data_IF_761997585413
#
_entry.id   IF_761997585413
#
_cell.length_a   1.000
_cell.length_b   1.000
_cell.length_c   1.000
_cell.angle_alpha   90.00
_cell.angle_beta   90.00
_cell.angle_gamma   90.00
#
_symmetry.space_group_name_H-M   'P 1'
#
loop_
_entity.id
_entity.type
_entity.pdbx_description
1 polymer ?
#
# COMPACT_ATOMS: atom_id res chain seq x y z
N UNK A 1 -14.27 -18.90 15.51
CA UNK A 1 -13.36 -18.25 15.73
C UNK A 1 -13.64 -17.26 14.14
N UNK A 2 -13.42 -16.06 14.85
CA UNK A 2 -13.63 -15.14 13.97
C UNK A 2 -11.80 -14.76 13.97
N UNK A 3 -11.61 -14.71 12.28
CA UNK A 3 -10.38 -14.34 12.67
C UNK A 3 -10.32 -12.91 12.40
N UNK A 4 -9.35 -12.22 13.68
CA UNK A 4 -8.81 -10.76 13.53
C UNK A 4 -9.09 -10.39 12.31
N UNK A 5 -9.26 -9.01 12.07
CA UNK A 5 -9.00 -8.20 10.93
C UNK A 5 -7.48 -8.10 11.01
N UNK A 6 -6.68 -8.12 9.68
CA UNK A 6 -5.11 -6.80 9.82
C UNK A 6 -5.51 -5.71 8.74
N UNK A 7 -5.56 -6.34 7.70
CA UNK A 7 -5.77 -4.59 7.06
C UNK A 7 -6.87 -3.75 7.21
N UNK A 8 -7.95 -3.97 7.66
CA UNK A 8 -9.54 -3.86 7.76
C UNK A 8 -9.14 -3.19 9.42
N UNK A 9 -8.40 -3.27 9.92
CA UNK A 9 -8.19 -2.65 11.10
C UNK A 9 -7.21 -1.62 10.87
N UNK A 10 -6.98 -1.23 9.84
CA UNK A 10 -6.15 0.25 9.61
C UNK A 10 -6.54 0.87 9.40
N UNK A 11 -7.78 0.44 8.48
CA UNK A 11 -8.18 1.20 7.59
C UNK A 11 -9.54 2.33 8.11
N UNK A 12 -9.35 4.08 7.76
CA UNK A 12 -10.56 4.30 8.06
C UNK A 12 -11.87 3.97 7.82
N UNK A 13 -12.70 4.60 7.82
CA UNK A 13 -14.12 3.95 7.45
C UNK A 13 -15.00 4.38 6.36
N UNK A 14 -14.04 5.39 5.63
CA UNK A 14 -14.19 5.56 4.38
C UNK A 14 -13.49 4.78 3.32
N UNK A 15 -12.49 4.09 3.65
CA UNK A 15 -12.36 2.73 3.19
C UNK A 15 -12.83 1.54 3.35
N UNK A 16 -13.22 0.44 2.58
CA UNK A 16 -13.94 -0.40 2.63
C UNK A 16 -12.47 -1.31 2.13
N UNK A 17 -12.18 -2.26 2.69
CA UNK A 17 -11.15 -3.05 2.59
C UNK A 17 -11.92 -4.55 2.97
N UNK A 18 -11.54 -5.50 1.91
CA UNK A 18 -11.72 -7.15 1.36
C UNK A 18 -10.17 -7.74 1.89
N UNK A 19 -10.30 -8.83 2.70
CA UNK A 19 -8.85 -9.59 2.68
C UNK A 19 -9.28 -11.19 2.99
N UNK A 20 -8.09 -11.85 2.69
CA UNK A 20 -8.40 -13.20 3.01
C UNK A 20 -6.93 -13.93 3.40
N UNK A 21 -6.94 -14.71 4.17
CA UNK A 21 -6.00 -15.19 4.42
C UNK A 21 -5.56 -16.47 4.25
N UNK A 22 -5.98 -16.71 2.66
CA UNK A 22 -5.85 -17.82 1.71
C UNK A 22 -6.10 -17.60 0.73
N UNK A 23 -6.35 -18.89 -0.61
CA UNK A 23 -6.54 -18.55 -1.88
C UNK A 23 -8.11 -18.64 -1.62
N UNK A 24 -9.18 -18.27 -2.39
CA UNK A 24 -10.17 -18.46 -2.78
C UNK A 24 -10.72 -18.95 -4.20
N UNK A 25 -12.20 -19.70 -4.40
CA UNK A 25 -12.30 -20.23 -5.57
C UNK A 25 -13.34 -19.46 -6.31
N UNK A 26 -12.42 -18.38 -7.19
CA UNK A 26 -13.33 -17.81 -8.02
C UNK A 26 -13.01 -17.61 -9.36
N UNK A 27 -13.64 -16.89 -10.20
CA UNK A 27 -13.39 -16.67 -11.68
C UNK A 27 -12.85 -15.43 -11.71
N UNK A 28 -11.85 -15.17 -13.27
CA UNK A 28 -11.32 -14.38 -13.73
C UNK A 28 -12.19 -13.78 -14.72
N UNK A 29 -12.43 -12.55 -15.24
CA UNK A 29 -12.61 -12.11 -16.24
C UNK A 29 -12.21 -12.30 -17.52
N UNK A 30 -12.49 -12.80 -19.04
CA UNK A 30 -11.81 -13.66 -19.83
C UNK A 30 -10.57 -12.77 -20.55
N UNK A 31 -9.91 -11.39 -20.23
CA UNK A 31 -9.00 -10.59 -20.58
C UNK A 31 -7.99 -10.94 -19.53
N UNK A 32 -8.62 -10.97 -18.02
CA UNK A 32 -7.66 -11.17 -16.76
C UNK A 32 -6.69 -12.64 -17.16
N UNK A 33 -7.89 -13.83 -17.37
CA UNK A 33 -7.43 -15.36 -17.99
C UNK A 33 -6.04 -15.12 -18.94
N UNK A 34 -6.61 -14.43 -20.10
CA UNK A 34 -5.65 -14.12 -21.01
C UNK A 34 -4.27 -14.07 -20.75
N UNK A 35 -4.33 -12.68 -19.82
CA UNK A 35 -2.79 -11.99 -19.13
C UNK A 35 -2.21 -13.38 -18.32
N UNK A 36 -3.09 -13.88 -17.50
CA UNK A 36 -2.24 -15.05 -16.85
C UNK A 36 -2.06 -16.35 -17.39
N UNK A 37 -2.51 -16.36 -18.66
CA UNK A 37 -2.41 -17.80 -19.21
C UNK A 37 -1.24 -18.85 -18.79
N UNK A 38 0.19 -17.63 -19.53
CA UNK A 38 1.19 -18.53 -19.21
C UNK A 38 1.99 -18.69 -18.00
N UNK A 39 0.63 -18.36 -16.72
CA UNK A 39 1.29 -17.77 -15.00
C UNK A 39 1.76 -19.06 -14.52
N UNK A 40 2.31 -19.18 -13.32
CA UNK A 40 2.89 -20.11 -12.42
C UNK A 40 1.11 -20.19 -11.43
N UNK A 41 0.79 -21.76 -11.61
CA UNK A 41 -0.37 -21.86 -10.52
C UNK A 41 -0.79 -21.12 -9.12
N UNK A 42 0.32 -21.02 -8.37
CA UNK A 42 0.50 -20.12 -7.34
C UNK A 42 0.58 -18.45 -7.77
N UNK A 43 0.68 -18.22 -9.01
CA UNK A 43 0.56 -16.81 -9.56
C UNK A 43 -0.97 -16.06 -9.64
N UNK A 44 -1.72 -17.33 -10.64
CA UNK A 44 -2.58 -17.83 -10.60
C UNK A 44 -3.53 -17.08 -10.07
N UNK A 45 -3.34 -18.23 -8.80
CA UNK A 45 -4.31 -18.20 -7.57
C UNK A 45 -4.27 -16.81 -6.60
N UNK A 46 -3.14 -16.61 -6.37
CA UNK A 46 -2.64 -14.90 -6.24
C UNK A 46 -3.73 -13.83 -7.01
N UNK A 47 -3.28 -13.88 -8.16
CA UNK A 47 -4.20 -13.29 -9.16
C UNK A 47 -5.78 -12.94 -9.13
N UNK A 48 -6.37 -14.57 -8.88
CA UNK A 48 -7.63 -14.34 -8.94
C UNK A 48 -8.46 -14.02 -7.91
N UNK A 49 -7.80 -14.44 -6.42
CA UNK A 49 -8.23 -13.99 -5.17
C UNK A 49 -8.10 -12.67 -4.90
N UNK A 50 -6.78 -11.91 -5.45
CA UNK A 50 -6.52 -10.37 -4.89
C UNK A 50 -7.94 -9.65 -6.22
N UNK A 51 -7.99 -10.52 -6.97
CA UNK A 51 -9.73 -9.30 -8.23
C UNK A 51 -10.52 -9.93 -7.64
N UNK A 52 -10.52 -11.23 -6.98
CA UNK A 52 -12.16 -11.14 -6.43
C UNK A 52 -12.15 -10.10 -5.28
N UNK A 53 -11.24 -10.43 -4.39
CA UNK A 53 -11.67 -9.12 -2.99
C UNK A 53 -11.84 -7.91 -3.61
N UNK A 54 -11.24 -7.31 -4.97
CA UNK A 54 -11.35 -5.90 -5.43
C UNK A 54 -12.81 -6.00 -5.58
N UNK A 55 -13.36 -6.97 -6.15
CA UNK A 55 -14.60 -7.18 -6.91
C UNK A 55 -15.83 -7.13 -5.71
N UNK A 56 -15.46 -7.75 -4.43
CA UNK A 56 -16.13 -7.66 -3.10
C UNK A 56 -16.33 -6.41 -2.47
N UNK A 57 -15.30 -5.51 -2.46
CA UNK A 57 -14.81 -4.05 -1.71
C UNK A 57 -15.18 -2.91 -2.60
N UNK A 58 -15.34 -3.50 -4.25
CA UNK A 58 -16.59 -2.38 -5.06
C UNK A 58 -17.40 -2.84 -4.87
N UNK A 59 -18.23 -3.76 -4.67
CA UNK A 59 -19.83 -4.32 -4.44
C UNK A 59 -19.97 -3.56 -3.30
N UNK A 60 -19.29 -2.98 -2.15
CA UNK A 60 -19.94 -2.69 -0.62
C UNK A 60 -19.96 -0.98 -1.35
N UNK A 61 -19.53 -0.65 -2.54
CA UNK A 61 -19.20 0.82 -2.70
C UNK A 61 -20.78 1.16 -3.90
N UNK A 62 -21.39 -0.09 -4.11
CA UNK A 62 -22.02 -0.50 -5.44
C UNK A 62 -21.55 -0.14 -6.64
N UNK A 63 -20.37 -0.27 -6.67
CA UNK A 63 -20.09 -0.53 -7.74
C UNK A 63 -19.31 -2.03 -8.49
N UNK A 64 -19.66 -2.22 -9.92
CA UNK A 64 -19.06 -3.22 -10.43
C UNK A 64 -17.07 -3.25 -10.91
N UNK A 65 -16.86 -4.41 -10.85
CA UNK A 65 -15.51 -4.72 -11.20
C UNK A 65 -15.05 -4.46 -12.47
N UNK A 66 -14.34 -4.10 -12.88
CA UNK A 66 -13.76 -3.66 -14.58
C UNK A 66 -12.96 -5.20 -14.70
N UNK A 67 -12.30 -5.33 -15.57
CA UNK A 67 -11.53 -5.93 -16.20
C UNK A 67 -9.99 -5.59 -15.62
N UNK A 68 -9.27 -6.11 -15.06
CA UNK A 68 -8.20 -5.02 -13.74
C UNK A 68 -6.51 -5.93 -14.81
N UNK A 69 -6.46 -6.16 -15.63
CA UNK A 69 -5.30 -5.92 -16.37
C UNK A 69 -4.70 -4.93 -15.94
N UNK A 70 -3.21 -5.77 -15.14
CA UNK A 70 -2.17 -4.44 -15.07
C UNK A 70 -1.60 -3.73 -16.18
N UNK A 71 -1.83 -2.33 -16.09
CA UNK A 71 -1.05 -1.37 -16.78
C UNK A 71 0.66 -1.59 -16.91
N UNK A 72 1.41 -0.59 -17.53
CA UNK A 72 2.91 -1.01 -17.98
C UNK A 72 3.53 -0.87 -16.38
N UNK A 73 3.33 -0.45 -15.63
CA UNK A 73 3.89 -0.10 -14.35
C UNK A 73 3.37 -1.41 -13.27
N UNK A 74 2.59 -1.89 -13.79
CA UNK A 74 2.12 -3.06 -13.35
C UNK A 74 0.85 -2.43 -11.99
N UNK A 75 0.34 -1.16 -12.21
CA UNK A 75 -1.08 -0.73 -11.55
C UNK A 75 -2.68 -1.32 -11.83
N UNK A 76 -3.35 -1.39 -10.90
CA UNK A 76 -4.83 -2.08 -11.54
C UNK A 76 -5.50 -0.60 -12.02
N UNK A 77 -6.68 -1.07 -13.07
CA UNK A 77 -7.71 0.08 -13.31
C UNK A 77 -8.37 -0.17 -12.26
N UNK A 78 -9.24 1.11 -11.71
CA UNK A 78 -10.26 1.63 -11.21
C UNK A 78 -11.22 1.80 -12.43
N UNK A 79 -12.64 1.73 -11.12
CA UNK A 79 -13.78 2.53 -11.49
C UNK A 79 -13.50 4.35 -11.49
N UNK A 80 -14.02 4.94 -12.76
CA UNK A 80 -14.05 6.58 -12.23
C UNK A 80 -14.61 6.47 -10.92
N UNK A 81 -13.83 8.01 -10.77
CA UNK A 81 -14.64 8.06 -9.24
C UNK A 81 -13.92 7.12 -8.01
N UNK A 82 -13.09 6.10 -8.12
CA UNK A 82 -12.68 5.32 -7.05
C UNK A 82 -10.87 5.35 -7.03
N UNK A 83 -10.55 5.53 -6.33
CA UNK A 83 -9.40 4.62 -5.74
C UNK A 83 -8.85 3.44 -4.97
N UNK A 84 -7.77 2.89 -5.14
CA UNK A 84 -7.93 1.86 -4.84
C UNK A 84 -6.10 1.24 -4.67
N UNK A 85 -6.08 0.36 -3.98
CA UNK A 85 -4.64 -0.59 -3.55
C UNK A 85 -4.84 -2.12 -3.49
N UNK A 86 -3.84 -2.52 -3.90
CA UNK A 86 -3.64 -4.21 -3.93
C UNK A 86 -2.55 -4.61 -3.01
N UNK A 87 -2.94 -5.81 -2.57
CA UNK A 87 -1.43 -6.34 -1.95
C UNK A 87 -1.84 -8.22 -1.77
N UNK A 88 -0.75 -8.97 -1.51
CA UNK A 88 -0.27 -10.03 -1.65
C UNK A 88 0.61 -10.44 -1.37
N UNK A 89 1.10 -11.54 -0.50
CA UNK A 89 1.82 -12.34 0.30
C UNK A 89 1.62 -13.83 0.57
N UNK A 90 2.44 -14.31 0.95
CA UNK A 90 2.50 -15.72 1.15
C UNK A 90 1.49 -15.60 2.89
N UNK A 91 0.34 -16.64 2.19
CA UNK A 91 -0.97 -16.81 3.36
C UNK A 91 -1.92 -15.49 3.32
N UNK A 92 -1.72 -14.69 2.75
CA UNK A 92 -2.83 -13.60 2.63
C UNK A 92 -2.98 -12.47 1.40
N UNK A 93 -3.68 -11.91 1.31
CA UNK A 93 -3.96 -10.88 0.11
C UNK A 93 -5.09 -9.86 0.56
N UNK A 94 -5.23 -8.83 0.11
CA UNK A 94 -6.09 -8.04 0.32
C UNK A 94 -6.34 -7.25 -0.79
N UNK A 95 -7.51 -6.09 -1.23
CA UNK A 95 -8.08 -4.83 -1.68
C UNK A 95 -8.65 -4.26 -1.16
N UNK A 96 -8.09 -2.97 -1.20
CA UNK A 96 -8.88 -1.96 -0.39
C UNK A 96 -9.16 -0.58 -1.10
N UNK A 97 -10.42 0.17 -1.47
CA UNK A 97 -11.01 1.04 -2.30
C UNK A 97 -11.89 1.59 -1.09
N UNK A 98 -11.75 3.29 -1.88
CA UNK A 98 -12.30 4.38 -1.89
C UNK A 98 -13.00 5.48 -2.47
N UNK A 99 -14.28 5.95 -2.21
CA UNK A 99 -14.08 7.44 -2.97
C UNK A 99 -13.02 8.13 -3.24
N UNK A 100 -12.71 8.43 -5.01
CA UNK A 100 -12.32 10.04 -4.77
C UNK A 100 -12.38 11.25 -3.91
N UNK A 101 -13.66 11.17 -4.02
CA UNK A 101 -14.39 12.33 -2.90
C UNK A 101 -14.12 12.58 -1.39
N UNK A 102 -13.29 11.12 -0.96
CA UNK A 102 -13.19 11.03 0.31
C UNK A 102 -11.61 10.66 0.84
N UNK A 103 -10.86 10.45 0.08
CA UNK A 103 -9.84 10.12 -0.27
C UNK A 103 -8.58 10.02 -1.31
N UNK A 104 -7.81 10.80 -1.48
CA UNK A 104 -7.23 11.59 -2.41
C UNK A 104 -6.22 10.34 -2.98
N UNK A 105 -5.42 9.57 -1.98
CA UNK A 105 -4.17 8.70 -2.20
C UNK A 105 -4.52 7.67 -1.27
N UNK A 106 -4.44 6.02 -1.68
CA UNK A 106 -4.21 4.85 -0.99
C UNK A 106 -3.20 4.05 -1.20
N UNK A 107 -2.45 3.33 -0.15
CA UNK A 107 -1.74 2.53 -0.21
C UNK A 107 -1.47 1.45 0.04
N UNK A 108 -1.61 -0.02 0.36
CA UNK A 108 -1.64 -0.69 0.95
C UNK A 108 -0.42 -1.78 1.21
N UNK A 109 -0.38 -2.35 1.89
CA UNK A 109 1.09 -3.69 1.98
C UNK A 109 0.75 -4.74 2.91
N UNK A 110 1.06 -5.77 2.52
CA UNK A 110 1.24 -6.68 3.03
C UNK A 110 2.88 -7.74 3.29
N UNK A 111 3.34 -8.08 3.88
CA UNK A 111 4.29 -9.33 4.41
C UNK A 111 4.68 -9.83 5.38
N UNK A 112 4.75 -11.45 4.77
CA UNK A 112 5.20 -12.25 6.18
C UNK A 112 6.12 -11.76 7.30
N UNK A 113 5.83 -11.96 8.12
CA UNK A 113 6.58 -11.15 9.46
C UNK A 113 8.06 -11.83 9.70
N UNK A 114 9.38 -11.77 8.55
CA UNK A 114 9.94 -12.45 8.82
C UNK A 114 10.89 -11.33 8.15
N UNK A 115 12.34 -11.32 8.43
CA UNK A 115 13.58 -10.18 8.19
C UNK A 115 13.42 -10.69 6.55
N UNK A 116 14.51 -9.63 6.25
CA UNK A 116 14.42 -9.89 4.41
C UNK A 116 15.70 -10.51 4.35
N UNK A 117 16.16 -10.95 3.16
CA UNK A 117 17.85 -11.26 2.82
C UNK A 117 18.77 -10.37 3.37
N UNK A 118 20.03 -10.88 3.72
CA UNK A 118 20.93 -9.58 4.16
C UNK A 118 21.36 -8.82 3.45
N UNK A 119 21.85 -7.71 3.58
CA UNK A 119 21.53 -6.16 2.66
C UNK A 119 20.68 -5.64 1.83
N UNK A 120 19.68 -6.30 1.92
CA UNK A 120 18.89 -5.41 1.24
C UNK A 120 18.09 -4.06 2.19
N UNK A 121 18.36 -4.11 3.58
CA UNK A 121 18.05 -3.11 4.45
C UNK A 121 18.52 -2.54 4.01
N UNK A 122 20.19 -1.97 3.86
CA UNK A 122 21.11 -1.36 3.29
C UNK A 122 20.90 -0.60 2.01
N UNK A 123 20.23 -1.61 1.10
CA UNK A 123 19.74 -0.79 -0.11
C UNK A 123 18.72 0.02 -0.20
N UNK A 124 17.68 -0.23 0.94
CA UNK A 124 16.24 0.38 1.02
C UNK A 124 15.98 1.65 1.83
N UNK A 125 17.29 1.76 3.40
CA UNK A 125 17.05 2.58 4.12
C UNK A 125 18.44 3.35 3.94
N UNK A 126 18.11 4.76 4.26
CA UNK A 126 18.80 5.46 4.73
C UNK A 126 19.57 5.37 6.34
N UNK A 127 20.68 5.86 6.74
CA UNK A 127 21.39 5.56 8.23
C UNK A 127 19.91 6.12 8.84
N UNK A 128 19.35 7.30 9.24
CA UNK A 128 18.32 7.29 10.01
C UNK A 128 17.47 5.96 10.11
N UNK A 129 16.64 5.55 8.90
CA UNK A 129 15.91 4.95 9.43
C UNK A 129 16.43 3.29 9.50
N UNK A 130 17.85 3.34 8.98
CA UNK A 130 18.30 1.94 10.20
C UNK A 130 18.29 2.19 11.61
N UNK A 131 18.29 2.95 11.79
CA UNK A 131 18.81 3.72 13.25
C UNK A 131 17.10 3.55 13.44
N UNK A 132 16.33 3.74 13.09
CA UNK A 132 14.71 4.26 13.83
C UNK A 132 14.16 2.29 13.73
N UNK A 133 14.57 1.68 12.50
CA UNK A 133 14.38 0.12 12.71
C UNK A 133 15.01 -0.42 14.09
N UNK A 134 16.17 -0.37 14.64
CA UNK A 134 16.84 -0.86 15.33
C UNK A 134 16.09 -0.39 16.58
N UNK A 135 15.25 0.54 16.86
CA UNK A 135 14.71 1.54 17.90
C UNK A 135 13.65 0.49 18.48
N UNK A 136 13.02 0.68 17.20
CA UNK A 136 11.51 -0.71 17.10
C UNK A 136 11.51 -1.88 17.07
N UNK A 137 12.76 -2.42 16.86
CA UNK A 137 13.28 -4.25 16.98
C UNK A 137 13.72 -4.25 18.21
N UNK A 138 13.98 -3.09 19.05
CA UNK A 138 14.60 -3.09 20.66
C UNK A 138 12.96 -2.99 21.48
N UNK A 139 11.86 -1.88 20.82
CA UNK A 139 10.57 -1.70 21.60
C UNK A 139 9.61 -2.94 21.12
N UNK A 140 9.97 -3.51 20.07
CA UNK A 140 9.07 -4.68 19.29
C UNK A 140 9.77 -5.69 18.89
N UNK A 141 10.34 -6.81 19.68
CA UNK A 141 11.30 -7.94 18.97
C UNK A 141 10.89 -8.76 18.56
N UNK A 142 9.74 -8.73 18.52
CA UNK A 142 8.45 -10.01 17.31
C UNK A 142 8.42 -9.47 16.18
N UNK A 143 8.95 -8.23 15.76
CA UNK A 143 8.19 -7.68 14.55
C UNK A 143 9.63 -7.59 14.07
N UNK A 144 9.81 -8.14 12.48
CA UNK A 144 10.84 -8.23 11.61
C UNK A 144 10.62 -6.40 11.34
N UNK A 145 11.42 -5.50 12.13
CA UNK A 145 10.90 -4.07 11.65
C UNK A 145 12.10 -3.86 10.18
N UNK A 146 12.85 -4.57 9.65
CA UNK A 146 13.84 -4.05 7.98
C UNK A 146 12.34 -4.59 7.15
N UNK A 147 11.75 -5.47 7.48
CA UNK A 147 10.45 -6.42 6.61
C UNK A 147 9.43 -5.00 6.23
N UNK A 148 9.12 -4.27 7.89
CA UNK A 148 8.38 -3.41 7.85
C UNK A 148 8.73 -2.15 7.39
N UNK A 149 9.74 -2.26 7.37
CA UNK A 149 9.94 -0.46 7.00
C UNK A 149 9.74 -0.62 4.94
N UNK A 150 10.45 -1.81 4.46
CA UNK A 150 9.88 -2.54 3.16
C UNK A 150 8.82 -2.43 2.60
N UNK A 151 7.70 -2.75 3.58
CA UNK A 151 6.15 -2.50 3.58
C UNK A 151 5.90 -1.42 3.45
N UNK A 152 6.08 -0.90 4.29
CA UNK A 152 5.65 0.96 4.40
C UNK A 152 6.21 1.47 3.21
N UNK A 153 7.33 1.53 2.58
CA UNK A 153 7.71 1.97 1.73
C UNK A 153 6.78 1.77 0.46
N UNK A 154 6.50 0.10 0.09
CA UNK A 154 5.40 0.05 -0.83
C UNK A 154 4.35 0.45 -0.84
N UNK A 155 3.76 0.47 0.02
CA UNK A 155 2.59 1.06 0.40
C UNK A 155 2.39 2.89 0.14
N UNK A 156 3.57 3.63 0.37
CA UNK A 156 3.93 4.80 0.13
C UNK A 156 3.62 4.95 -1.27
N UNK A 157 4.54 4.11 -2.25
CA UNK A 157 4.65 4.18 -3.18
C UNK A 157 3.43 3.94 -4.16
N UNK A 158 2.39 2.95 -3.48
CA UNK A 158 1.36 2.43 -4.16
C UNK A 158 0.27 3.62 -4.00
N UNK A 159 0.06 4.50 -3.01
CA UNK A 159 -0.40 5.61 -2.84
C UNK A 159 0.02 7.06 -3.39
N UNK A 160 1.63 7.00 -4.09
CA UNK A 160 2.11 7.94 -4.49
C UNK A 160 1.92 7.78 -6.45
N UNK A 161 2.37 6.55 -6.97
CA UNK A 161 2.10 6.36 -8.12
C UNK A 161 1.03 7.09 -8.90
N UNK A 162 -0.32 6.37 -8.61
CA UNK A 162 -1.38 7.02 -9.40
C UNK A 162 -1.18 8.58 -9.14
N UNK A 163 -0.75 9.57 -8.40
CA UNK A 163 -0.98 11.18 -8.61
C UNK A 163 0.49 11.28 -9.56
N UNK A 164 1.82 10.67 -9.70
CA UNK A 164 2.83 11.61 -9.96
C UNK A 164 3.42 10.61 -11.45
N UNK A 165 2.70 9.58 -11.55
CA UNK A 165 2.81 9.01 -12.95
C UNK A 165 4.38 8.40 -13.32
N UNK A 166 5.18 8.80 -12.25
CA UNK A 166 6.86 8.21 -11.80
C UNK A 166 7.29 7.25 -11.15
N UNK A 167 8.26 6.30 -11.13
CA UNK A 167 8.70 5.44 -10.12
C UNK A 167 9.51 6.78 -9.30
N UNK A 168 9.19 6.05 -7.87
CA UNK A 168 9.82 6.46 -6.52
C UNK A 168 10.66 5.93 -6.23
N UNK A 169 12.35 6.61 -5.59
CA UNK A 169 12.72 5.63 -6.01
C UNK A 169 12.86 5.59 -3.93
N UNK A 170 13.59 4.32 -3.48
CA UNK A 170 13.63 4.05 -1.45
C UNK A 170 14.06 5.39 -1.09
N UNK A 171 15.14 6.09 -1.76
CA UNK A 171 15.63 7.03 -1.18
C UNK A 171 14.84 8.90 -1.41
N UNK A 172 13.82 8.53 -2.10
CA UNK A 172 13.22 9.65 -2.22
C UNK A 172 11.68 9.76 -1.20
N UNK A 173 11.96 8.72 -0.58
CA UNK A 173 10.68 8.24 0.63
C UNK A 173 11.45 8.56 2.09
N UNK A 174 11.47 9.34 2.88
CA UNK A 174 12.04 9.35 4.32
C UNK A 174 11.03 8.72 5.17
N UNK A 175 10.75 7.25 5.85
CA UNK A 175 10.11 7.38 6.66
C UNK A 175 10.47 7.15 8.21
N UNK A 176 9.52 7.30 9.30
CA UNK A 176 9.69 7.39 10.68
C UNK A 176 8.48 6.41 11.21
N UNK A 177 8.79 5.05 11.93
CA UNK A 177 8.02 4.49 12.28
C UNK A 177 8.39 4.76 13.71
N UNK A 178 6.62 4.29 14.68
CA UNK A 178 6.58 4.55 15.72
C UNK A 178 6.07 3.09 15.93
N UNK A 179 6.56 2.50 17.83
CA UNK A 179 5.96 1.13 18.76
C UNK A 179 4.49 1.48 18.63
N UNK A 180 3.83 2.55 18.76
CA UNK A 180 2.15 2.48 18.46
C UNK A 180 1.20 1.93 17.55
N UNK A 181 1.79 1.53 16.45
CA UNK A 181 1.20 1.31 15.13
C UNK A 181 1.08 2.18 14.40
N UNK A 182 1.58 3.53 14.12
CA UNK A 182 1.88 4.72 12.95
C UNK A 182 3.08 5.07 12.52
N UNK A 183 3.07 5.59 11.52
CA UNK A 183 4.13 5.88 10.69
C UNK A 183 4.45 7.13 10.07
N UNK A 184 5.03 7.89 9.64
CA UNK A 184 5.26 9.03 9.04
C UNK A 184 6.38 8.88 7.57
N UNK A 185 5.84 9.39 6.35
CA UNK A 185 6.27 9.14 5.08
C UNK A 185 6.76 10.81 4.69
N UNK A 186 8.06 11.19 4.59
CA UNK A 186 8.22 12.62 3.79
C UNK A 186 8.88 12.17 2.49
N UNK A 187 7.98 12.22 1.80
CA UNK A 187 8.80 12.66 0.32
C UNK A 187 9.45 14.13 -0.17
N UNK A 188 10.94 13.41 -0.84
CA UNK A 188 11.96 14.78 -0.97
C UNK A 188 10.86 15.38 -2.11
N UNK A 189 10.52 16.25 -2.10
CA UNK A 189 9.85 17.02 -2.99
C UNK A 189 11.20 18.49 -2.98
N UNK A 190 11.73 19.14 -3.94
CA UNK A 190 12.64 19.72 -4.29
C UNK A 190 12.17 21.04 -3.50
N UNK A 191 13.34 21.46 -2.59
CA UNK A 191 13.26 22.65 -1.91
C UNK A 191 11.94 23.35 -1.54
N UNK A 192 11.56 23.15 -0.26
CA UNK A 192 11.24 23.74 0.67
C UNK A 192 11.40 23.69 1.76
N UNK A 193 12.72 23.70 2.88
CA UNK A 193 12.95 22.90 4.09
C UNK A 193 12.44 23.46 5.14
N UNK A 194 11.70 24.05 4.88
CA UNK A 194 10.70 25.33 6.23
C UNK A 194 9.31 24.60 6.38
N UNK A 195 9.16 23.50 6.24
CA UNK A 195 7.70 23.36 7.14
C UNK A 195 7.57 21.96 8.08
N UNK A 196 7.81 22.01 9.67
CA UNK A 196 7.58 21.37 10.41
C UNK A 196 6.47 20.48 9.60
N UNK A 197 5.64 20.39 8.79
CA UNK A 197 4.63 19.42 7.95
C UNK A 197 4.61 18.24 7.89
N UNK A 198 4.01 17.34 8.71
CA UNK A 198 4.10 16.46 9.22
C UNK A 198 3.51 15.71 7.73
N UNK A 199 4.47 14.84 6.97
CA UNK A 199 4.22 13.60 5.64
C UNK A 199 3.23 12.84 5.79
N UNK A 200 2.15 12.05 4.97
CA UNK A 200 1.38 11.58 5.41
C UNK A 200 1.65 10.19 6.43
N UNK A 201 1.05 10.79 7.68
CA UNK A 201 0.82 9.66 8.22
C UNK A 201 -0.03 8.54 7.83
N UNK A 202 0.74 7.40 8.21
CA UNK A 202 -0.27 5.51 7.77
C UNK A 202 -0.25 5.03 8.79
N UNK A 203 -0.61 3.74 8.98
CA UNK A 203 -0.48 2.59 10.01
C UNK A 203 0.15 1.68 9.73
N UNK A 204 0.29 0.67 10.80
CA UNK A 204 0.62 -0.33 10.55
C UNK A 204 0.13 -1.36 11.60
N UNK A 205 0.03 -2.88 11.61
CA UNK A 205 0.11 -4.05 12.70
C UNK A 205 0.85 -5.09 12.04
N UNK A 206 1.03 -5.74 13.20
CA UNK A 206 1.87 -7.21 12.89
C UNK A 206 0.70 -8.49 13.91
N UNK A 207 0.23 -8.94 12.74
CA UNK A 207 -0.67 -10.28 13.67
C UNK A 207 -0.57 -11.60 12.99
N UNK A 208 -0.34 -12.56 13.47
CA UNK A 208 -0.97 -13.81 12.66
C UNK A 208 0.50 -14.15 11.73
N UNK A 209 1.90 -13.48 11.97
CA UNK A 209 2.71 -13.80 11.42
C UNK A 209 2.95 -13.03 10.01
N UNK A 210 2.13 -12.09 10.22
CA UNK A 210 1.83 -11.40 9.01
C UNK A 210 2.64 -9.51 9.64
N UNK A 211 2.88 -9.20 8.77
CA UNK A 211 3.51 -7.49 8.61
C UNK A 211 2.30 -6.73 7.64
N UNK A 212 1.19 -5.46 8.04
CA UNK A 212 0.81 -5.27 7.41
C UNK A 212 0.78 -3.60 7.52
N UNK A 213 0.65 -2.54 6.29
CA UNK A 213 0.81 -1.10 6.69
C UNK A 213 -0.32 -0.79 5.33
N UNK A 214 -0.47 0.55 5.70
CA UNK A 214 -1.84 1.47 4.72
C UNK A 214 -1.33 2.66 5.54
N UNK A 215 -1.35 3.32 3.64
CA UNK A 215 -1.42 5.06 3.96
C UNK A 215 -2.69 5.39 3.16
N UNK A 216 -3.06 6.04 3.95
CA UNK A 216 -4.85 7.25 3.39
C UNK A 216 -4.42 8.70 3.69
N UNK A 217 -4.39 9.15 2.56
CA UNK A 217 -4.18 10.23 2.64
C UNK A 217 -6.21 11.05 2.42
N UNK A 218 -6.70 11.84 3.36
CA UNK A 218 -7.84 12.01 3.28
C UNK A 218 -8.30 13.13 2.16
N UNK A 219 -9.05 13.57 1.38
CA UNK A 219 -9.65 14.71 1.02
C UNK A 219 -10.00 15.86 2.46
N UNK A 220 -9.24 16.98 2.13
CA UNK A 220 -9.08 18.25 2.96
C UNK A 220 -10.45 18.61 2.74
N UNK A 221 -11.89 18.34 3.07
CA UNK A 221 -12.66 19.12 3.10
C UNK A 221 -13.08 20.32 3.75
N UNK A 222 -11.71 20.85 4.05
CA UNK A 222 -11.87 22.41 4.87
C UNK A 222 -10.41 22.53 4.26
N UNK A 223 -10.05 23.71 3.12
CA UNK A 223 -9.04 24.90 2.77
C UNK A 223 -7.78 24.38 1.78
N UNK A 224 -8.96 24.24 0.39
CA UNK A 224 -7.92 23.93 -0.69
C UNK A 224 -6.67 25.20 -0.58
N UNK A 225 -5.45 24.66 0.05
CA UNK A 225 -4.00 25.49 -0.29
C UNK A 225 -3.06 24.43 -1.59
N UNK A 226 -3.59 24.84 -2.79
CA UNK A 226 -2.89 24.56 -3.80
C UNK A 226 -1.42 23.84 -3.98
N UNK A 227 -1.51 22.78 -4.23
CA UNK A 227 0.30 22.08 -4.59
C UNK A 227 0.05 22.85 -5.93
N UNK A 228 0.88 23.72 -5.89
CA UNK A 228 1.22 23.88 -7.72
C UNK A 228 1.63 23.01 -8.38
N UNK A 229 1.03 22.50 -9.98
CA UNK A 229 1.74 21.55 -10.55
C UNK A 229 3.34 22.25 -10.88
N UNK A 230 4.20 21.57 -10.85
CA UNK A 230 5.68 21.58 -10.89
C UNK A 230 5.73 22.19 -12.24
N UNK A 231 6.02 23.43 -12.67
CA UNK A 231 6.76 23.76 -14.07
C UNK A 231 7.92 22.58 -14.75
N UNK A 232 7.62 22.04 -15.91
CA UNK A 232 8.04 21.26 -16.60
C UNK A 232 9.21 22.01 -17.25
N UNK A 233 10.46 22.26 -16.70
CA UNK A 233 11.80 23.18 -17.40
C UNK A 233 12.16 22.45 -18.47
N UNK A 234 11.69 22.86 -19.58
CA UNK A 234 12.50 21.70 -21.17
C UNK A 234 14.17 22.29 -21.51
N UNK A 235 14.99 21.44 -21.18
CA UNK A 235 15.97 21.79 -21.79
C UNK A 235 15.78 21.09 -23.59
#
# INVERSE_FOLDING_TARGET
>A
MTQTPLLAGLAPPSVIVAEAFGDVDASLLPAERAHIAGASSRRRAEFTTVRHLAGRALAELGLERPAMVPGPMGEPAWPDGVVGSLTHCRGYRAAAVARTSQVAALGIDAEPNRSLAGGVLARIASPAERENVRELVEALPDVAGDRLLFSIKESVYKAWFPLAHRPLRFGEAAVTIRSDGTFTARLAAGADDDADGAGPTGRWAAAGGLLASAVVVLVDIDGFRSVSPIKSRQH
#
